data_IF_591028793606
#
_entry.id   IF_591028793606
#
_cell.length_a   1.000
_cell.length_b   1.000
_cell.length_c   1.000
_cell.angle_alpha   90.00
_cell.angle_beta   90.00
_cell.angle_gamma   90.00
#
_symmetry.space_group_name_H-M   'P 1'
#
loop_
_entity.id
_entity.type
_entity.pdbx_description
1 polymer ?
#
# COMPACT_ATOMS: atom_id res chain seq x y z
N UNK A 1 -41.38 -8.67 9.27
CA UNK A 1 -40.75 -10.15 9.31
C UNK A 1 -41.53 -10.75 8.42
N UNK A 2 -40.68 -11.11 7.09
CA UNK A 2 -39.32 -11.85 6.82
C UNK A 2 -39.30 -11.11 5.67
N UNK A 3 -39.06 -9.74 5.21
CA UNK A 3 -39.03 -9.75 3.80
C UNK A 3 -37.56 -8.76 3.55
N UNK A 4 -36.90 -8.21 4.03
CA UNK A 4 -35.98 -7.35 3.82
C UNK A 4 -34.65 -7.78 4.24
N UNK A 5 -34.30 -9.29 4.36
CA UNK A 5 -32.93 -9.54 4.67
C UNK A 5 -32.35 -10.36 3.31
N UNK A 6 -32.84 -10.02 2.25
CA UNK A 6 -32.55 -11.17 0.96
C UNK A 6 -31.45 -10.28 0.11
N UNK A 7 -31.91 -8.78 0.39
CA UNK A 7 -31.07 -7.85 -0.90
C UNK A 7 -29.44 -7.31 -0.32
N UNK A 8 -28.91 -8.25 0.90
CA UNK A 8 -27.64 -8.04 1.02
C UNK A 8 -26.55 -9.41 0.66
N UNK A 9 -27.23 -10.01 -0.30
CA UNK A 9 -26.34 -11.45 -0.13
C UNK A 9 -26.03 -11.67 -1.53
N UNK A 10 -25.22 -11.16 -2.30
CA UNK A 10 -24.12 -11.50 -3.17
C UNK A 10 -23.08 -10.53 -3.58
N UNK A 11 -22.30 -9.99 -2.89
CA UNK A 11 -20.73 -9.80 -2.96
C UNK A 11 -19.82 -10.97 -2.80
N UNK A 12 -18.92 -11.43 -3.94
CA UNK A 12 -17.71 -11.80 -3.77
C UNK A 12 -17.68 -13.40 -3.08
N UNK A 13 -17.26 -14.26 -4.25
CA UNK A 13 -17.04 -15.69 -4.18
C UNK A 13 -15.77 -15.55 -3.79
N UNK A 14 -15.09 -14.57 -3.67
CA UNK A 14 -13.51 -14.70 -4.15
C UNK A 14 -12.64 -14.13 -2.62
N UNK A 15 -12.75 -14.37 -1.81
CA UNK A 15 -12.26 -13.59 -0.70
C UNK A 15 -10.47 -14.09 -0.68
N UNK A 16 -10.03 -13.85 -1.48
CA UNK A 16 -8.60 -13.71 -2.00
C UNK A 16 -8.04 -11.68 -2.12
N UNK A 17 -8.72 -11.09 -1.48
CA UNK A 17 -7.83 -9.56 -1.74
C UNK A 17 -6.47 -9.83 -1.37
N UNK A 18 -5.85 -10.64 -0.12
CA UNK A 18 -4.93 -10.59 0.25
C UNK A 18 -3.80 -11.00 -0.83
N UNK A 19 -4.27 -12.46 -1.37
CA UNK A 19 -3.77 -13.19 -2.33
C UNK A 19 -3.16 -12.09 -3.62
N UNK A 20 -4.59 -11.36 -4.08
CA UNK A 20 -4.32 -10.54 -4.77
C UNK A 20 -2.92 -9.52 -4.71
N UNK A 21 -2.69 -9.00 -3.53
CA UNK A 21 -1.91 -8.39 -3.12
C UNK A 21 -0.27 -8.90 -2.97
N UNK A 22 -0.35 -10.04 -2.73
CA UNK A 22 0.99 -11.08 -2.84
C UNK A 22 0.97 -11.25 -3.96
N UNK A 23 0.24 -11.87 -5.18
CA UNK A 23 0.80 -11.60 -6.50
C UNK A 23 1.62 -10.68 -6.91
N UNK A 24 0.54 -8.94 -6.31
CA UNK A 24 1.17 -7.86 -6.71
C UNK A 24 2.49 -7.68 -6.49
N UNK A 25 3.08 -8.51 -5.10
CA UNK A 25 3.88 -7.95 -4.56
C UNK A 25 5.31 -8.93 -4.93
N UNK A 26 4.70 -10.00 -5.57
CA UNK A 26 5.70 -11.10 -6.43
C UNK A 26 5.93 -10.99 -7.72
N UNK A 27 5.01 -10.19 -8.45
CA UNK A 27 4.93 -10.32 -9.65
C UNK A 27 6.62 -9.48 -9.99
N UNK A 28 6.57 -8.60 -9.59
CA UNK A 28 7.87 -8.02 -10.08
C UNK A 28 9.17 -9.00 -10.43
N UNK A 29 9.62 -9.83 -9.33
CA UNK A 29 10.51 -10.86 -8.89
C UNK A 29 10.56 -11.52 -9.93
N UNK A 30 9.61 -12.29 -10.32
CA UNK A 30 8.87 -13.03 -10.87
C UNK A 30 9.38 -12.43 -12.41
N UNK A 31 8.71 -11.59 -12.97
CA UNK A 31 8.88 -11.61 -14.22
C UNK A 31 10.22 -11.07 -14.45
N UNK A 32 11.32 -10.30 -13.57
CA UNK A 32 12.65 -9.76 -13.83
C UNK A 32 13.63 -11.24 -13.93
N UNK A 33 13.47 -12.20 -13.32
CA UNK A 33 13.97 -13.80 -13.58
C UNK A 33 13.18 -14.30 -14.63
N UNK A 34 12.07 -14.21 -15.15
CA UNK A 34 11.94 -14.87 -16.65
C UNK A 34 12.34 -13.94 -17.86
N UNK A 35 12.58 -12.81 -17.47
CA UNK A 35 13.49 -11.99 -18.56
C UNK A 35 14.89 -12.38 -18.64
N UNK A 36 15.17 -12.62 -17.54
CA UNK A 36 16.86 -12.84 -17.42
C UNK A 36 16.78 -14.34 -17.96
N UNK A 37 16.10 -15.17 -17.65
CA UNK A 37 16.35 -16.47 -18.32
C UNK A 37 15.72 -16.78 -19.63
N UNK A 38 15.87 -15.35 -20.48
CA UNK A 38 15.54 -15.32 -21.82
C UNK A 38 13.73 -15.68 -22.36
N UNK A 39 12.98 -16.14 -21.09
CA UNK A 39 11.68 -15.77 -21.73
C UNK A 39 10.61 -15.15 -21.54
N UNK A 40 10.91 -14.05 -22.62
CA UNK A 40 9.56 -13.35 -22.66
C UNK A 40 8.22 -13.75 -23.19
N UNK A 41 8.26 -15.03 -23.71
CA UNK A 41 6.61 -15.33 -24.04
C UNK A 41 5.98 -15.56 -22.65
N UNK A 42 6.49 -16.34 -21.53
CA UNK A 42 5.75 -16.78 -20.12
C UNK A 42 5.86 -15.31 -19.58
N UNK A 43 7.17 -14.40 -19.74
CA UNK A 43 7.02 -13.12 -19.41
C UNK A 43 5.81 -12.39 -19.22
N UNK A 44 5.14 -12.29 -20.68
CA UNK A 44 4.37 -11.84 -21.03
C UNK A 44 2.46 -12.50 -20.96
N UNK A 45 3.02 -13.48 -20.75
CA UNK A 45 1.80 -14.85 -20.36
C UNK A 45 1.48 -14.19 -18.87
N UNK A 46 2.08 -14.54 -18.02
CA UNK A 46 2.49 -14.49 -16.20
C UNK A 46 2.11 -12.94 -16.11
N UNK A 47 2.80 -11.61 -16.98
CA UNK A 47 1.94 -10.41 -16.38
C UNK A 47 0.81 -10.33 -16.66
N UNK A 48 0.21 -10.78 -18.29
CA UNK A 48 -0.91 -10.49 -18.68
C UNK A 48 -2.14 -11.42 -17.47
N UNK A 49 -1.70 -12.79 -17.51
CA UNK A 49 -2.79 -13.16 -16.58
C UNK A 49 -2.99 -12.58 -14.91
N UNK A 50 -2.07 -12.59 -14.56
CA UNK A 50 -1.89 -11.60 -13.05
C UNK A 50 -2.51 -10.05 -12.70
N UNK A 51 -1.93 -9.84 -14.21
CA UNK A 51 -3.19 -8.59 -14.30
C UNK A 51 -4.82 -8.37 -14.50
N UNK A 52 -5.10 -9.39 -15.08
CA UNK A 52 -6.21 -10.21 -15.52
C UNK A 52 -6.72 -10.09 -13.97
N UNK A 53 -6.16 -10.88 -13.71
CA UNK A 53 -7.19 -11.88 -12.20
C UNK A 53 -7.08 -10.37 -11.34
N UNK A 54 -6.12 -9.36 -11.35
CA UNK A 54 -6.34 -8.32 -10.04
C UNK A 54 -7.06 -7.05 -10.60
N UNK A 55 -7.12 -6.83 -11.99
CA UNK A 55 -8.57 -5.86 -12.34
C UNK A 55 -9.67 -7.13 -12.15
N UNK A 56 -10.00 -7.83 -12.36
CA UNK A 56 -11.48 -8.82 -12.16
C UNK A 56 -11.70 -9.24 -10.44
N UNK A 57 -10.76 -8.91 -9.50
CA UNK A 57 -10.52 -8.78 -8.21
C UNK A 57 -11.45 -7.70 -7.82
N UNK A 58 -11.74 -8.09 -6.39
CA UNK A 58 -12.05 -6.48 -5.95
C UNK A 58 -11.68 -5.82 -4.94
N UNK A 59 -10.14 -6.02 -4.89
CA UNK A 59 -9.07 -5.47 -4.16
C UNK A 59 -8.39 -4.10 -5.02
N UNK A 60 -8.99 -2.79 -4.72
CA UNK A 60 -8.64 -1.65 -5.03
C UNK A 60 -7.58 -1.23 -5.13
N UNK A 61 -6.68 -1.43 -3.37
CA UNK A 61 -5.29 -1.55 -3.22
C UNK A 61 -4.50 -2.19 -4.43
N UNK A 62 -4.51 -3.58 -4.88
CA UNK A 62 -3.88 -4.13 -5.40
C UNK A 62 -3.82 -3.85 -6.68
N UNK A 63 -5.31 -3.41 -7.20
CA UNK A 63 -5.42 -2.89 -8.30
C UNK A 63 -4.73 -0.96 -9.13
N UNK A 64 -4.60 -0.44 -8.40
CA UNK A 64 -4.41 1.19 -7.57
C UNK A 64 -2.54 0.51 -7.75
N UNK A 65 -1.98 0.03 -7.34
CA UNK A 65 -0.61 -0.84 -7.13
C UNK A 65 0.08 -0.98 -8.17
N UNK A 66 -0.33 -1.93 -8.50
CA UNK A 66 -0.31 -2.85 -10.03
C UNK A 66 -0.32 -1.18 -11.15
N UNK A 67 -1.19 -0.89 -11.16
CA UNK A 67 -0.86 0.68 -11.92
C UNK A 67 0.21 1.29 -11.96
N UNK A 68 0.67 1.76 -10.40
CA UNK A 68 1.61 2.67 -10.29
C UNK A 68 2.89 1.58 -10.06
N UNK A 69 2.79 0.68 -10.09
CA UNK A 69 4.04 -0.13 -10.37
C UNK A 69 3.92 -0.39 -11.64
N UNK A 70 3.37 -0.44 -12.60
CA UNK A 70 3.34 -0.53 -14.48
C UNK A 70 3.77 0.77 -14.44
N UNK A 71 3.40 1.42 -14.14
CA UNK A 71 3.66 3.56 -14.06
C UNK A 71 5.62 3.67 -14.05
N UNK A 72 5.45 3.32 -12.73
CA UNK A 72 6.86 3.29 -12.64
C UNK A 72 8.34 2.38 -12.97
N UNK A 73 7.62 1.29 -14.03
CA UNK A 73 9.01 0.41 -14.43
C UNK A 73 8.68 1.17 -15.50
N UNK A 74 7.43 1.40 -16.36
CA UNK A 74 7.92 2.37 -18.09
C UNK A 74 8.28 3.68 -17.62
N UNK A 75 8.35 4.73 -16.44
CA UNK A 75 9.02 5.20 -16.45
C UNK A 75 10.28 5.19 -16.55
N UNK A 76 10.63 4.63 -15.27
CA UNK A 76 12.62 3.24 -15.66
C UNK A 76 13.11 3.27 -16.86
N UNK A 77 12.10 2.45 -17.54
CA UNK A 77 12.21 2.23 -19.07
C UNK A 77 12.60 2.97 -19.91
N UNK A 78 11.66 4.71 -19.83
CA UNK A 78 11.68 5.46 -20.67
C UNK A 78 12.64 6.73 -20.52
N UNK A 79 12.94 6.62 -19.22
CA UNK A 79 14.06 7.32 -19.26
C UNK A 79 15.78 6.97 -19.52
N UNK A 80 15.87 5.44 -19.77
CA UNK A 80 16.75 4.28 -18.89
C UNK A 80 17.72 4.70 -18.22
N UNK A 81 17.28 5.18 -16.91
CA UNK A 81 17.92 5.60 -15.73
C UNK A 81 17.02 5.02 -14.34
N UNK A 82 16.60 3.86 -14.52
CA UNK A 82 16.12 2.97 -13.25
C UNK A 82 16.66 3.14 -12.12
N UNK A 83 17.89 3.51 -11.73
CA UNK A 83 18.41 3.60 -10.77
C UNK A 83 17.84 5.34 -10.40
N UNK A 84 17.70 5.96 -11.18
CA UNK A 84 17.52 7.68 -10.45
C UNK A 84 15.69 7.04 -10.28
N UNK A 85 15.25 6.44 -10.98
CA UNK A 85 13.28 6.48 -10.72
C UNK A 85 13.22 6.01 -9.17
N UNK A 86 14.51 4.75 -8.77
CA UNK A 86 14.62 4.08 -7.60
C UNK A 86 14.89 5.08 -6.72
N UNK A 87 16.11 5.77 -6.56
CA UNK A 87 16.08 6.86 -5.86
C UNK A 87 15.27 8.08 -5.22
N UNK A 88 14.47 8.36 -6.55
CA UNK A 88 13.69 9.59 -6.37
C UNK A 88 12.14 9.03 -5.88
N UNK A 89 11.74 7.98 -5.69
CA UNK A 89 10.56 7.01 -5.59
C UNK A 89 10.90 6.64 -4.09
N UNK A 90 12.25 6.27 -3.67
CA UNK A 90 12.34 5.75 -2.02
C UNK A 90 12.54 7.11 -0.97
N UNK A 91 12.90 8.25 -1.80
CA UNK A 91 13.58 9.63 -1.14
C UNK A 91 12.14 10.31 -1.21
N UNK A 92 11.34 10.46 -2.48
CA UNK A 92 10.19 10.91 -2.15
C UNK A 92 9.35 10.30 -1.65
N UNK A 93 9.38 8.96 -0.82
CA UNK A 93 8.03 8.17 0.07
C UNK A 93 8.57 9.04 1.37
N UNK A 94 9.51 9.12 1.78
CA UNK A 94 9.62 9.60 3.27
C UNK A 94 8.94 11.29 3.31
N UNK A 95 8.98 12.01 2.96
CA UNK A 95 8.10 12.99 3.18
C UNK A 95 6.48 12.47 3.33
N UNK A 96 6.29 11.64 2.58
CA UNK A 96 5.36 11.35 2.73
C UNK A 96 4.88 10.36 4.42
N UNK A 97 5.78 9.68 4.06
CA UNK A 97 5.62 8.98 5.51
C UNK A 97 5.48 10.17 6.81
N UNK A 98 6.73 10.83 6.90
CA UNK A 98 6.85 11.58 7.79
C UNK A 98 5.62 12.73 7.96
N UNK A 99 5.12 13.13 6.73
CA UNK A 99 4.12 14.42 7.29
C UNK A 99 2.96 13.41 6.90
N UNK A 100 2.44 12.25 6.93
CA UNK A 100 1.23 11.25 6.92
C UNK A 100 -0.17 11.57 8.24
N UNK A 101 0.83 11.45 9.39
CA UNK A 101 -0.47 12.19 10.67
C UNK A 101 -0.81 13.27 10.37
N UNK A 102 -0.45 14.55 9.83
CA UNK A 102 -0.35 15.92 9.96
C UNK A 102 -1.13 16.30 8.85
N UNK A 103 -0.78 15.70 8.11
CA UNK A 103 -1.86 15.76 6.14
C UNK A 103 -2.77 14.92 6.22
N UNK A 104 -2.76 14.34 7.12
CA UNK A 104 -4.64 13.64 7.08
C UNK A 104 -5.37 14.59 7.81
N UNK A 105 -4.60 15.25 8.70
CA UNK A 105 -5.69 16.16 10.15
C UNK A 105 -5.71 17.52 9.28
N UNK A 106 -4.71 18.20 8.24
CA UNK A 106 -5.04 19.18 7.73
C UNK A 106 -5.80 18.79 5.83
N UNK A 107 -5.93 17.87 5.74
CA UNK A 107 -6.88 17.34 4.70
C UNK A 107 -8.37 17.19 4.86
N UNK A 108 -8.09 16.03 5.66
CA UNK A 108 -9.45 15.68 6.36
C UNK A 108 -10.21 16.45 7.49
N UNK A 109 -10.61 17.56 7.41
CA UNK A 109 -11.59 18.58 7.86
C UNK A 109 -13.03 17.93 7.73
N UNK A 110 -13.93 17.87 8.06
CA UNK A 110 -15.27 17.03 8.38
C UNK A 110 -16.12 18.54 7.06
N UNK A 111 -15.74 19.82 6.81
CA UNK A 111 -15.65 19.96 5.62
C UNK A 111 -14.84 19.18 4.27
N UNK A 112 -14.52 18.94 4.02
CA UNK A 112 -13.53 18.23 2.81
C UNK A 112 -14.28 17.13 2.96
N UNK A 113 -14.43 16.21 4.30
CA UNK A 113 -15.42 14.88 4.35
C UNK A 113 -16.64 14.92 3.48
N UNK A 114 -17.63 15.89 4.12
CA UNK A 114 -18.38 15.91 3.40
C UNK A 114 -18.68 16.02 1.60
N UNK A 115 -17.86 17.21 1.49
CA UNK A 115 -17.34 17.68 -0.34
C UNK A 115 -16.85 16.22 -0.64
N UNK A 116 -16.20 15.50 -0.03
CA UNK A 116 -15.97 14.62 -0.97
C UNK A 116 -16.45 13.13 -1.09
N UNK A 117 -17.04 12.76 0.58
CA UNK A 117 -18.03 11.49 0.29
C UNK A 117 -18.82 11.21 -0.36
N UNK A 118 -19.79 11.74 -1.68
CA UNK A 118 -21.00 11.63 -2.29
C UNK A 118 -19.60 11.27 -3.50
N UNK A 119 -18.73 11.73 -3.55
CA UNK A 119 -18.05 10.93 -5.06
C UNK A 119 -17.14 9.98 -4.69
N UNK A 120 -16.94 9.04 -2.98
CA UNK A 120 -16.17 8.14 -2.99
C UNK A 120 -17.20 6.73 -2.45
N UNK A 121 -16.83 5.40 -2.62
CA UNK A 121 -17.18 4.36 -1.99
C UNK A 121 -17.55 4.22 -0.43
N UNK A 122 -18.24 3.43 -0.08
CA UNK A 122 -18.06 3.43 1.93
C UNK A 122 -16.88 3.28 2.54
N UNK A 123 -16.22 1.95 1.46
CA UNK A 123 -15.12 1.83 2.00
C UNK A 123 -13.77 2.66 2.08
N UNK A 124 -13.83 3.58 1.47
CA UNK A 124 -12.79 4.80 1.66
C UNK A 124 -13.27 5.60 2.93
N UNK A 125 -14.61 6.47 3.07
CA UNK A 125 -15.16 7.03 3.68
C UNK A 125 -14.79 6.41 5.60
N UNK A 126 -15.37 5.15 5.06
CA UNK A 126 -15.02 4.33 6.75
C UNK A 126 -13.05 4.50 6.87
N UNK A 127 -12.19 4.43 5.94
CA UNK A 127 -10.67 4.81 5.83
C UNK A 127 -10.40 6.05 6.21
N UNK A 128 -11.25 7.39 6.13
CA UNK A 128 -11.07 8.49 6.23
C UNK A 128 -11.57 8.85 8.06
N UNK A 129 -12.58 8.29 8.33
CA UNK A 129 -12.70 8.20 9.80
C UNK A 129 -11.71 7.54 10.62
N UNK A 130 -11.24 6.14 10.26
CA UNK A 130 -10.09 5.46 11.16
C UNK A 130 -8.57 6.80 11.19
N UNK A 131 -8.36 7.17 10.07
CA UNK A 131 -6.97 7.59 9.57
C UNK A 131 -7.51 9.16 10.93
N UNK A 132 -8.89 9.60 10.81
CA UNK A 132 -8.71 11.09 11.56
C UNK A 132 -8.62 10.79 13.43
N UNK A 133 -9.28 9.18 13.44
CA UNK A 133 -9.02 8.89 15.19
C UNK A 133 -7.62 8.63 15.19
N UNK A 134 -7.03 7.51 14.35
CA UNK A 134 -5.58 7.41 14.89
C UNK A 134 -4.66 8.60 14.64
N UNK A 135 -4.67 9.63 13.65
CA UNK A 135 -3.92 10.22 13.61
C UNK A 135 -3.89 11.53 15.11
N UNK A 136 -5.42 11.46 15.68
CA UNK A 136 -5.40 12.08 16.67
C UNK A 136 -4.84 11.29 17.88
N UNK A 137 -4.77 10.41 18.20
CA UNK A 137 -3.75 9.48 18.78
C UNK A 137 -2.71 9.51 18.75
N UNK A 138 -2.26 9.74 17.47
CA UNK A 138 -0.41 9.90 17.05
C UNK A 138 0.03 11.53 18.11
N UNK A 139 -0.86 12.46 17.75
CA UNK A 139 -0.65 13.80 18.83
C UNK A 139 -0.33 13.51 19.97
N UNK A 140 -1.01 12.42 20.56
CA UNK A 140 -0.68 12.26 22.51
C UNK A 140 0.38 11.78 22.56
N UNK A 141 1.02 10.71 21.69
CA UNK A 141 2.08 10.08 21.97
C UNK A 141 3.21 10.33 20.86
N UNK A 142 3.25 11.97 20.32
CA UNK A 142 3.85 11.73 18.97
C UNK A 142 5.62 10.93 18.67
N UNK A 143 6.21 11.01 19.94
CA UNK A 143 7.65 10.35 19.92
C UNK A 143 8.06 8.95 20.27
N UNK A 144 7.22 8.62 20.95
CA UNK A 144 7.42 7.21 20.85
C UNK A 144 6.14 6.08 21.12
N UNK A 145 5.30 6.78 20.01
CA UNK A 145 4.29 5.83 20.01
C UNK A 145 3.17 5.23 21.46
N UNK A 146 2.03 4.62 21.29
CA UNK A 146 1.79 4.04 21.98
C UNK A 146 1.99 2.33 22.22
N UNK A 147 3.17 1.83 21.63
CA UNK A 147 3.53 0.87 21.96
C UNK A 147 2.74 -0.25 20.56
N UNK A 148 3.90 -1.38 20.49
CA UNK A 148 3.80 -2.42 19.17
C UNK A 148 2.62 -2.86 19.63
N UNK A 149 1.77 -3.07 18.28
CA UNK A 149 0.26 -3.40 18.38
C UNK A 149 -0.88 -2.96 19.31
N UNK A 150 -0.05 -1.34 19.41
CA UNK A 150 -1.58 -0.79 19.93
C UNK A 150 -2.45 -0.70 19.75
N UNK A 151 -2.60 -0.48 18.26
CA UNK A 151 -3.98 -0.46 16.97
C UNK A 151 -4.54 -1.34 17.32
N UNK A 152 -4.79 -2.79 17.62
CA UNK A 152 -5.37 -3.94 18.76
C UNK A 152 -5.76 -3.44 19.99
N UNK A 153 -5.11 -2.75 20.99
CA UNK A 153 -5.78 -2.30 22.25
C UNK A 153 -7.51 -1.41 21.93
N UNK A 154 -7.43 -0.35 20.83
CA UNK A 154 -8.14 0.78 20.49
C UNK A 154 -9.37 -0.21 19.60
N UNK A 155 -9.41 -0.93 19.78
CA UNK A 155 -10.79 -2.23 19.18
C UNK A 155 -11.81 -1.80 19.99
N UNK A 156 -12.90 -2.15 19.46
CA UNK A 156 -14.18 -2.03 20.18
C UNK A 156 -14.72 -0.65 20.48
N UNK A 157 -13.99 -0.13 20.40
CA UNK A 157 -14.52 1.71 20.62
C UNK A 157 -15.35 1.76 19.19
N UNK A 158 -16.54 2.46 19.90
CA UNK A 158 -17.35 2.58 18.67
C UNK A 158 -17.76 4.05 18.30
N UNK A 159 -18.07 4.56 17.26
CA UNK A 159 -18.29 6.05 17.65
C UNK A 159 -19.53 5.78 16.22
N UNK A 160 -20.57 6.61 16.34
CA UNK A 160 -21.69 7.13 15.13
C UNK A 160 -20.68 8.37 14.70
N UNK A 161 -20.87 8.11 13.20
CA UNK A 161 -20.79 8.76 12.17
C UNK A 161 -21.18 9.27 10.68
N UNK A 162 -21.65 10.14 10.16
CA UNK A 162 -22.53 10.42 9.04
C UNK A 162 -21.49 9.67 8.00
N UNK A 163 -22.11 8.98 7.13
CA UNK A 163 -21.67 8.22 5.83
C UNK A 163 -22.44 8.64 4.80
N UNK A 164 -22.18 8.98 3.44
CA UNK A 164 -23.19 8.19 2.33
C UNK A 164 -23.09 7.12 1.90
N UNK A 165 -24.26 6.43 1.83
CA UNK A 165 -24.69 5.45 1.17
C UNK A 165 -25.14 5.42 0.03
N UNK A 166 -24.80 4.85 -1.26
CA UNK A 166 -25.29 4.51 -2.26
C UNK A 166 -27.11 3.97 -2.33
N UNK A 167 -27.09 4.59 -3.10
CA UNK A 167 -29.25 5.24 -3.09
C UNK A 167 -29.84 5.42 -2.48
N UNK A 168 -29.45 5.97 -1.02
CA UNK A 168 -29.95 5.88 0.26
C UNK A 168 -29.78 7.69 0.65
N UNK A 169 -28.23 8.03 0.23
CA UNK A 169 -27.63 9.33 0.68
C UNK A 169 -27.58 9.41 2.24
N UNK A 170 -26.92 10.05 3.09
CA UNK A 170 -26.28 10.56 4.46
C UNK A 170 -26.87 9.68 5.19
N UNK A 171 -26.58 9.07 5.95
CA UNK A 171 -27.20 8.02 7.20
C UNK A 171 -25.95 7.79 8.11
N UNK A 172 -26.79 8.41 9.53
CA UNK A 172 -25.43 8.08 10.55
C UNK A 172 -25.30 6.34 11.03
N UNK A 173 -24.36 5.65 10.45
CA UNK A 173 -23.50 4.46 10.99
C UNK A 173 -22.79 4.39 11.97
N UNK A 174 -23.27 3.38 13.04
CA UNK A 174 -22.39 3.49 14.30
C UNK A 174 -21.16 2.29 13.40
N UNK A 175 -19.76 2.96 13.54
CA UNK A 175 -18.05 1.95 13.10
C UNK A 175 -17.41 1.94 14.31
N UNK A 176 -16.55 0.68 14.04
CA UNK A 176 -15.98 0.82 14.72
C UNK A 176 -14.51 1.35 14.65
N UNK A 177 -13.85 2.37 15.71
CA UNK A 177 -13.16 3.69 15.65
C UNK A 177 -11.69 3.12 14.84
N UNK A 178 -11.34 1.67 15.02
CA UNK A 178 -10.41 1.21 14.77
C UNK A 178 -10.54 -0.42 14.75
N UNK A 179 -11.09 -1.20 13.58
CA UNK A 179 -11.28 -2.42 13.80
C UNK A 179 -10.11 -3.42 14.24
N UNK A 180 -9.14 -3.13 13.49
CA UNK A 180 -7.99 -3.95 13.32
C UNK A 180 -6.29 -2.86 13.42
N UNK A 181 -6.66 -2.22 12.19
CA UNK A 181 -5.16 -1.63 11.79
C UNK A 181 -6.11 -0.38 10.82
N UNK A 182 -5.10 0.64 10.71
CA UNK A 182 -5.26 1.91 9.76
C UNK A 182 -5.80 1.49 8.48
N UNK A 183 -5.22 0.10 7.64
CA UNK A 183 -4.95 0.56 6.69
C UNK A 183 -4.52 1.47 5.63
N UNK A 184 -3.68 1.57 6.46
CA UNK A 184 -2.30 2.84 5.87
C UNK A 184 -1.24 2.56 7.15
N UNK A 185 -0.21 1.87 6.62
CA UNK A 185 1.26 1.40 7.63
C UNK A 185 1.90 2.43 8.07
N UNK A 186 2.24 3.85 7.21
CA UNK A 186 2.38 4.58 7.89
C UNK A 186 2.10 5.59 8.86
N UNK A 187 0.50 5.38 9.30
CA UNK A 187 -0.32 5.98 9.94
C UNK A 187 -0.15 4.81 11.14
N UNK A 188 0.02 3.45 11.10
CA UNK A 188 0.34 2.26 11.94
C UNK A 188 1.59 2.72 12.53
N UNK A 189 2.80 2.92 11.81
CA UNK A 189 4.51 3.02 12.33
C UNK A 189 3.86 4.09 12.89
N UNK A 190 3.86 5.25 12.59
CA UNK A 190 3.60 6.32 13.46
C UNK A 190 2.93 6.39 15.01
N UNK A 191 1.55 5.66 15.00
CA UNK A 191 0.92 5.09 16.27
C UNK A 191 1.31 3.75 17.00
N UNK A 192 1.99 3.08 16.60
CA UNK A 192 2.86 1.96 17.59
C UNK A 192 4.28 2.38 17.56
N UNK A 193 5.11 3.28 17.28
CA UNK A 193 6.52 3.28 17.45
C UNK A 193 6.82 4.74 17.66
N UNK A 194 6.14 5.56 17.16
CA UNK A 194 6.17 7.39 16.88
C UNK A 194 7.52 7.76 16.35
N UNK A 195 7.77 8.90 16.22
CA UNK A 195 8.64 9.38 15.62
C UNK A 195 10.01 8.65 15.32
N UNK A 196 10.19 7.90 16.57
CA UNK A 196 11.78 7.10 16.82
C UNK A 196 11.26 6.01 15.59
N UNK A 197 10.23 5.32 15.73
CA UNK A 197 10.34 4.49 13.98
C UNK A 197 10.07 4.76 13.05
N UNK A 198 9.44 5.98 13.19
CA UNK A 198 9.37 6.37 11.43
C UNK A 198 11.15 7.16 11.35
N UNK A 199 11.88 7.63 11.98
CA UNK A 199 12.94 7.96 11.76
C UNK A 199 13.87 6.86 11.02
N UNK A 200 14.07 5.60 11.88
CA UNK A 200 14.69 4.37 11.88
C UNK A 200 14.22 3.90 9.92
N UNK A 201 12.92 3.82 10.09
CA UNK A 201 12.46 3.35 8.50
C UNK A 201 12.82 4.73 7.46
N UNK A 202 12.62 6.28 7.84
CA UNK A 202 13.40 6.80 6.78
C UNK A 202 14.03 6.51 6.63
N UNK A 203 15.53 6.36 7.41
CA UNK A 203 16.63 5.98 7.08
C UNK A 203 17.12 5.72 6.16
N UNK A 204 16.48 4.08 6.88
CA UNK A 204 16.20 2.80 5.80
C UNK A 204 16.43 3.07 4.51
N UNK A 205 15.05 3.58 4.04
CA UNK A 205 14.86 4.42 2.81
C UNK A 205 15.60 5.57 2.07
N UNK A 206 16.45 6.65 2.61
CA UNK A 206 17.57 6.94 2.20
C UNK A 206 18.57 6.71 2.04
N UNK A 207 18.68 5.40 3.08
CA UNK A 207 20.55 4.75 2.97
C UNK A 207 19.70 3.67 1.05
N UNK A 208 18.80 3.39 1.23
CA UNK A 208 18.49 2.26 -0.03
C UNK A 208 18.57 3.13 -1.15
N UNK A 209 18.20 4.12 -1.11
CA UNK A 209 17.70 5.41 -2.67
C UNK A 209 19.75 6.12 -2.93
N UNK A 210 20.11 5.98 -1.56
CA UNK A 210 21.40 6.20 -1.74
C UNK A 210 22.58 5.56 -2.38
N UNK A 211 22.20 4.05 -2.00
CA UNK A 211 22.83 2.66 -2.82
C UNK A 211 22.59 2.83 -4.30
N UNK A 212 21.46 3.55 -4.84
CA UNK A 212 21.15 3.14 -5.94
C UNK A 212 22.12 3.53 -6.85
N UNK A 213 22.83 2.84 -7.53
CA UNK A 213 23.64 3.61 -8.74
C UNK A 213 23.58 5.02 -10.06
N UNK A 214 23.07 5.82 -9.73
CA UNK A 214 22.35 6.69 -10.62
C UNK A 214 23.32 7.15 -11.50
N UNK A 215 24.68 6.85 -12.19
CA UNK A 215 25.61 7.45 -12.53
C UNK A 215 25.50 6.69 -14.41
N UNK A 216 24.73 5.54 -14.56
CA UNK A 216 25.15 5.16 -16.11
C UNK A 216 23.81 5.03 -16.50
N UNK A 217 23.15 5.40 -17.66
CA UNK A 217 22.25 4.91 -18.23
C UNK A 217 21.93 3.13 -18.50
N UNK A 218 20.78 2.72 -18.33
CA UNK A 218 20.75 1.16 -18.34
C UNK A 218 19.42 1.28 -19.50
N UNK A 219 18.94 0.23 -19.85
CA UNK A 219 17.98 0.18 -20.49
C UNK A 219 17.98 -1.42 -20.54
N UNK A 220 17.16 -2.04 -19.29
CA UNK A 220 16.79 -3.46 -19.27
C UNK A 220 15.32 -3.07 -18.60
N UNK A 221 14.81 -4.33 -19.41
CA UNK A 221 13.10 -4.38 -18.72
C UNK A 221 13.47 -5.10 -17.13
N UNK A 222 14.28 -5.78 -17.03
CA UNK A 222 14.67 -6.47 -15.65
C UNK A 222 14.48 -5.61 -14.45
N UNK A 223 15.38 -4.86 -14.54
CA UNK A 223 15.84 -3.28 -13.59
C UNK A 223 14.47 -2.97 -13.78
N UNK A 224 13.97 -2.29 -14.78
CA UNK A 224 12.72 -1.25 -14.69
C UNK A 224 11.39 -2.36 -14.31
N UNK A 225 11.06 -3.50 -14.36
CA UNK A 225 9.85 -4.20 -13.48
C UNK A 225 10.77 -4.29 -12.52
N UNK A 226 11.41 -4.34 -11.75
CA UNK A 226 12.30 -4.29 -10.68
C UNK A 226 11.84 -2.93 -9.83
N UNK A 227 12.07 -1.86 -10.06
CA UNK A 227 11.50 -0.36 -10.02
C UNK A 227 10.07 -0.46 -9.82
N UNK A 228 9.52 -0.58 -10.78
CA UNK A 228 7.69 -0.82 -10.51
C UNK A 228 7.50 -1.89 -9.40
N UNK A 229 7.85 -3.09 -9.13
CA UNK A 229 7.61 -3.72 -7.65
C UNK A 229 8.09 -3.01 -6.67
N UNK A 230 9.22 -2.50 -6.53
CA UNK A 230 8.66 -1.29 -5.37
C UNK A 230 7.98 0.05 -5.20
N UNK A 231 7.84 0.31 -6.30
CA UNK A 231 6.66 1.57 -6.62
C UNK A 231 5.20 0.89 -6.00
N UNK A 232 5.02 -0.72 -6.81
CA UNK A 232 3.45 -1.25 -6.27
C UNK A 232 3.63 -1.53 -5.30
N UNK A 233 4.89 -2.01 -4.14
CA UNK A 233 4.66 -2.67 -3.04
C UNK A 233 4.64 -0.82 -1.82
N UNK A 234 5.36 0.09 -2.02
CA UNK A 234 5.25 1.13 -1.40
C UNK A 234 3.30 1.65 -1.26
N UNK A 235 3.12 1.74 -2.33
CA UNK A 235 1.84 1.91 -2.57
C UNK A 235 0.70 1.13 -2.10
N UNK A 236 1.14 0.37 -2.09
CA UNK A 236 0.10 -0.91 -1.00
C UNK A 236 0.27 -0.54 0.33
N UNK A 237 1.27 -0.37 0.68
CA UNK A 237 1.41 0.32 2.10
C UNK A 237 0.69 1.36 2.48
N UNK A 238 -0.09 2.15 1.65
CA UNK A 238 -0.37 2.93 2.19
C UNK A 238 -2.03 3.05 1.72
N UNK A 239 -2.45 2.21 1.53
CA UNK A 239 -4.15 1.60 1.53
C UNK A 239 -4.46 -0.07 1.80
N UNK A 240 -3.29 -0.44 2.36
CA UNK A 240 -3.59 -1.92 2.71
C UNK A 240 -3.11 -2.37 4.15
N UNK A 241 -3.39 -3.73 4.38
CA UNK A 241 -3.20 -4.49 5.58
C UNK A 241 -2.46 -3.75 6.73
N UNK A 242 -2.78 -4.51 7.74
CA UNK A 242 -1.62 -4.54 9.03
C UNK A 242 0.15 -4.25 8.52
N UNK A 243 1.01 -3.52 9.39
CA UNK A 243 2.01 -3.20 8.89
C UNK A 243 3.38 -4.65 9.03
N UNK A 244 2.78 -5.49 10.16
CA UNK A 244 3.18 -6.38 11.06
C UNK A 244 3.10 -7.82 10.56
N UNK A 245 2.14 -8.00 9.77
CA UNK A 245 1.64 -9.31 9.18
C UNK A 245 2.85 -10.19 8.33
N UNK A 246 3.23 -11.55 8.99
CA UNK A 246 4.40 -11.98 8.74
C UNK A 246 4.09 -12.40 7.46
N UNK A 247 3.03 -12.54 6.26
CA UNK A 247 2.77 -12.57 4.70
C UNK A 247 3.12 -11.38 4.32
N UNK A 248 3.31 -10.26 4.51
CA UNK A 248 3.80 -9.06 3.67
C UNK A 248 5.31 -9.17 4.04
N UNK A 249 5.85 -9.01 5.09
CA UNK A 249 7.22 -8.83 5.60
C UNK A 249 7.93 -10.34 5.00
N UNK A 250 7.07 -11.32 4.91
CA UNK A 250 7.78 -12.69 4.11
C UNK A 250 7.78 -12.44 2.53
N UNK A 251 6.56 -11.87 2.03
CA UNK A 251 6.74 -11.63 0.53
C UNK A 251 7.59 -10.42 0.04
N UNK A 252 7.74 -9.46 0.47
CA UNK A 252 8.45 -8.68 1.12
C UNK A 252 10.33 -9.03 0.90
N UNK A 253 10.39 -10.24 2.05
CA UNK A 253 11.47 -10.61 2.20
C UNK A 253 12.15 -11.73 1.17
N UNK A 254 11.01 -12.43 0.34
CA UNK A 254 11.10 -13.22 -0.81
C UNK A 254 11.58 -12.73 -2.32
N UNK A 255 10.77 -11.40 -2.06
CA UNK A 255 10.80 -10.34 -3.44
C UNK A 255 12.28 -10.20 -3.54
N UNK A 256 12.89 -9.66 -2.53
CA UNK A 256 14.21 -9.55 -2.31
C UNK A 256 15.51 -10.33 -2.49
N UNK A 257 15.07 -11.50 -1.91
CA UNK A 257 15.88 -12.59 -1.95
C UNK A 257 15.58 -13.56 -3.54
N UNK A 258 14.43 -13.40 -4.03
CA UNK A 258 14.45 -14.20 -5.73
C UNK A 258 15.72 -13.31 -6.35
N UNK A 259 15.79 -11.84 -6.33
CA UNK A 259 16.00 -10.49 -7.18
C UNK A 259 17.86 -11.04 -6.63
N UNK A 260 18.24 -11.56 -5.85
CA UNK A 260 19.95 -11.76 -5.29
C UNK A 260 20.39 -13.19 -6.40
N UNK A 261 19.88 -13.77 -6.55
CA UNK A 261 20.69 -15.00 -6.99
C UNK A 261 20.45 -14.30 -8.31
N UNK A 262 19.95 -13.51 -9.16
CA UNK A 262 20.68 -12.82 -10.22
C UNK A 262 21.45 -12.10 -10.32
N UNK A 263 22.14 -11.87 -9.25
CA UNK A 263 22.96 -10.95 -8.94
C UNK A 263 24.39 -12.00 -8.99
N UNK A 264 25.06 -12.17 -9.95
CA UNK A 264 26.44 -12.57 -9.88
C UNK A 264 27.29 -11.61 -9.03
N UNK A 265 27.41 -11.37 -7.70
CA UNK A 265 28.29 -11.57 -7.00
C UNK A 265 28.75 -12.72 -6.54
N UNK A 266 30.09 -13.02 -7.41
CA UNK A 266 31.21 -13.94 -6.93
C UNK A 266 31.67 -13.17 -5.50
N UNK A 267 32.12 -13.50 -4.40
CA UNK A 267 33.44 -13.04 -3.49
C UNK A 267 34.52 -13.94 -4.13
#
# INVERSE_FOLDING_TARGET
>A
MVFAAWALGWESLVPFNAALSVWVLLLAPLLAGLLQQGQPRLTLAVAGGVTAAVMLGDSEASKLALILGAGGAGLAWALARPALVLRAVLWGFVPVVVAMPWAIQAVLSDATFRALAPMMGFSLQHRMVIWQFVAARIAEHPVFGWGLGAARAFRGAKETVAVVLPGVGWQEVTLERLPIHPHNMPLQLWLETGGVGVALVCAGLLVLGARAKTGSRERSWSTAVRVGGVVAGLSLTLASYEAWQAWILLSAALAVGVDRRGFGWRG
#
